data_IF_603602648151
#
_entry.id   IF_603602648151
#
_cell.length_a   1.000
_cell.length_b   1.000
_cell.length_c   1.000
_cell.angle_alpha   90.00
_cell.angle_beta   90.00
_cell.angle_gamma   90.00
#
_symmetry.space_group_name_H-M   'P 1'
#
loop_
_entity.id
_entity.type
_entity.pdbx_description
1 polymer ?
#
# COMPACT_ATOMS: atom_id res chain seq x y z
N UNK A 1 -26.70 13.14 32.80
CA UNK A 1 -26.40 13.56 31.82
C UNK A 1 -26.02 12.24 30.64
N UNK A 2 -26.47 11.56 30.02
CA UNK A 2 -26.54 10.42 29.60
C UNK A 2 -25.77 10.68 27.97
N UNK A 3 -24.18 10.52 27.52
CA UNK A 3 -23.76 10.82 26.13
C UNK A 3 -24.54 9.88 25.49
N UNK A 4 -25.18 10.50 24.06
CA UNK A 4 -25.75 9.59 23.41
C UNK A 4 -24.61 8.71 22.64
N UNK A 5 -24.98 7.44 22.66
CA UNK A 5 -23.68 7.17 21.61
C UNK A 5 -24.40 7.00 20.13
N UNK A 6 -23.42 7.66 19.54
CA UNK A 6 -23.66 8.07 18.04
C UNK A 6 -23.57 7.29 17.21
N UNK A 7 -24.43 6.22 17.09
CA UNK A 7 -24.54 4.66 16.18
C UNK A 7 -24.33 4.81 14.94
N UNK A 8 -22.96 5.17 14.14
CA UNK A 8 -23.14 5.60 12.68
C UNK A 8 -23.23 3.75 11.99
N UNK A 9 -23.86 3.81 11.47
CA UNK A 9 -24.24 2.16 10.71
C UNK A 9 -23.49 2.50 9.56
N UNK A 10 -23.01 1.52 8.82
CA UNK A 10 -22.09 0.71 7.74
C UNK A 10 -22.91 1.79 6.58
N UNK A 11 -22.93 2.46 5.56
CA UNK A 11 -23.41 3.25 4.54
C UNK A 11 -24.01 2.09 3.51
N UNK A 12 -24.96 2.15 2.79
CA UNK A 12 -24.83 0.69 1.62
C UNK A 12 -24.08 1.05 0.81
N UNK A 13 -23.33 2.16 0.36
CA UNK A 13 -22.24 2.08 -0.52
C UNK A 13 -20.69 0.95 -0.07
N UNK A 14 -20.40 1.29 1.28
CA UNK A 14 -19.74 0.51 2.34
C UNK A 14 -19.60 -1.18 1.90
N UNK A 15 -21.07 -1.36 1.86
CA UNK A 15 -21.53 -2.58 1.84
C UNK A 15 -21.54 -3.43 0.64
N UNK A 16 -21.91 -2.69 -0.48
CA UNK A 16 -21.45 -2.59 -1.34
C UNK A 16 -20.51 -3.03 -1.77
N UNK A 17 -19.31 -1.71 -1.61
CA UNK A 17 -17.99 -1.89 -2.09
C UNK A 17 -17.40 -3.43 -1.15
N UNK A 18 -17.54 -3.78 -0.35
CA UNK A 18 -17.09 -4.92 0.53
C UNK A 18 -17.87 -6.00 0.25
N UNK A 19 -18.86 -6.30 -0.60
CA UNK A 19 -19.46 -7.40 -1.46
C UNK A 19 -18.85 -7.29 -2.65
N UNK A 20 -18.65 -6.19 -3.74
CA UNK A 20 -17.47 -6.69 -4.71
C UNK A 20 -16.19 -6.90 -4.20
N UNK A 21 -15.49 -6.75 -3.14
CA UNK A 21 -14.21 -7.06 -2.86
C UNK A 21 -14.14 -8.66 -2.33
N UNK A 22 -15.54 -9.18 -2.10
CA UNK A 22 -15.47 -10.75 -1.59
C UNK A 22 -15.69 -11.15 -3.34
N UNK A 23 -16.54 -10.50 -3.81
CA UNK A 23 -16.60 -11.35 -5.21
C UNK A 23 -16.01 -11.15 -6.16
N UNK A 24 -14.80 -9.77 -6.18
CA UNK A 24 -13.77 -10.03 -6.70
C UNK A 24 -12.49 -11.07 -6.28
N UNK A 25 -12.66 -11.40 -4.62
CA UNK A 25 -11.81 -12.51 -4.36
C UNK A 25 -12.41 -13.33 -5.27
N UNK A 26 -12.48 -14.44 -5.53
CA UNK A 26 -13.29 -16.06 -5.90
C UNK A 26 -12.60 -16.62 -4.94
N UNK A 27 -13.44 -17.57 -4.19
CA UNK A 27 -13.78 -18.24 -3.01
C UNK A 27 -12.74 -17.78 -1.99
N UNK A 28 -12.81 -16.47 -1.75
CA UNK A 28 -11.81 -15.87 -0.70
C UNK A 28 -12.87 -15.56 0.60
N UNK A 29 -14.51 -16.12 0.63
CA UNK A 29 -14.95 -15.75 1.98
C UNK A 29 -15.10 -15.73 3.13
N UNK A 30 -13.72 -16.79 3.25
CA UNK A 30 -13.24 -17.17 4.84
C UNK A 30 -12.49 -16.30 4.79
N UNK A 31 -11.70 -15.50 4.13
CA UNK A 31 -10.33 -14.80 4.90
C UNK A 31 -10.33 -13.81 4.49
N UNK A 32 -11.77 -12.87 4.29
CA UNK A 32 -11.65 -11.70 4.30
C UNK A 32 -12.76 -11.50 6.27
N UNK A 33 -12.98 -12.69 6.62
CA UNK A 33 -13.59 -12.62 7.57
C UNK A 33 -12.47 -13.04 9.00
N UNK A 34 -11.45 -13.32 8.43
CA UNK A 34 -10.30 -13.05 9.50
C UNK A 34 -10.16 -11.49 9.25
N UNK A 35 -9.55 -10.66 8.64
CA UNK A 35 -9.10 -9.67 8.24
C UNK A 35 -10.54 -8.66 8.91
N UNK A 36 -11.32 -8.68 8.63
CA UNK A 36 -13.08 -7.72 9.05
C UNK A 36 -13.64 -8.30 9.99
N UNK A 37 -13.05 -9.55 10.85
CA UNK A 37 -14.21 -10.21 11.81
C UNK A 37 -15.75 -10.89 11.67
N UNK A 38 -16.13 -11.49 12.07
CA UNK A 38 -17.47 -12.21 11.09
C UNK A 38 -17.92 -10.63 11.37
N UNK A 39 -17.94 -9.60 9.60
CA UNK A 39 -18.66 -9.17 9.48
C UNK A 39 -20.65 -9.94 9.23
N UNK A 40 -21.98 -9.76 10.20
CA UNK A 40 -23.32 -9.98 9.58
C UNK A 40 -23.48 -9.72 8.25
N UNK A 41 -23.60 -10.92 7.52
CA UNK A 41 -24.46 -10.73 6.06
C UNK A 41 -25.57 -10.12 6.57
N UNK A 42 -26.19 -9.91 7.22
CA UNK A 42 -27.44 -8.76 7.24
C UNK A 42 -26.20 -7.40 7.93
N UNK A 43 -25.51 -6.30 7.57
CA UNK A 43 -25.10 -5.32 8.34
C UNK A 43 -25.70 -4.62 8.76
N UNK A 44 -27.13 -4.35 9.03
CA UNK A 44 -28.06 -3.60 9.10
C UNK A 44 -28.18 -3.55 11.12
N UNK A 45 -27.52 -4.31 11.57
CA UNK A 45 -27.46 -4.45 13.57
C UNK A 45 -26.09 -4.41 13.85
N UNK A 46 -25.32 -3.87 13.33
CA UNK A 46 -23.69 -3.87 13.93
C UNK A 46 -23.59 -2.88 15.14
N UNK A 47 -24.47 -3.07 15.93
CA UNK A 47 -24.46 -2.36 17.60
C UNK A 47 -23.09 -3.41 17.95
N UNK A 48 -21.97 -2.45 17.80
CA UNK A 48 -20.89 -2.12 19.14
C UNK A 48 -19.60 -2.59 18.45
N UNK A 49 -19.11 -2.87 17.54
CA UNK A 49 -17.86 -2.79 17.06
C UNK A 49 -17.32 -1.80 16.21
N UNK A 50 -16.65 -0.49 17.06
CA UNK A 50 -16.08 0.89 16.17
C UNK A 50 -14.78 0.42 15.13
N UNK A 51 -14.53 -0.59 15.85
CA UNK A 51 -12.68 -1.28 15.23
C UNK A 51 -13.20 -2.18 13.98
N UNK A 52 -14.09 -3.02 14.04
CA UNK A 52 -14.97 -3.57 12.57
C UNK A 52 -15.18 -2.34 11.59
N UNK A 53 -16.35 -1.60 11.98
CA UNK A 53 -16.43 -0.26 11.35
C UNK A 53 -15.18 0.72 10.67
N UNK A 54 -14.20 0.46 11.34
CA UNK A 54 -12.94 1.14 10.85
C UNK A 54 -12.24 0.40 9.75
N UNK A 55 -12.48 -1.00 10.22
CA UNK A 55 -11.67 -1.49 8.96
C UNK A 55 -12.33 -2.02 7.76
N UNK A 56 -13.55 -1.82 8.22
CA UNK A 56 -14.57 -1.57 6.96
C UNK A 56 -14.50 -0.64 5.75
N UNK A 57 -14.36 0.68 6.59
CA UNK A 57 -14.02 2.08 5.66
C UNK A 57 -12.74 2.16 5.57
N UNK A 58 -11.81 1.75 5.94
CA UNK A 58 -9.88 1.49 5.61
C UNK A 58 -10.70 0.67 4.08
N UNK A 59 -10.85 -0.61 4.04
CA UNK A 59 -10.70 -1.42 3.39
C UNK A 59 -11.13 -0.98 2.05
N UNK A 60 -12.59 -0.50 2.46
CA UNK A 60 -13.25 -0.02 1.19
C UNK A 60 -12.41 1.45 0.69
N UNK A 61 -11.94 2.10 1.12
CA UNK A 61 -10.81 3.27 0.30
C UNK A 61 -9.65 2.67 -0.16
N UNK A 62 -9.47 1.64 0.72
CA UNK A 62 -7.73 1.07 -0.35
C UNK A 62 -8.29 0.31 -1.41
N UNK A 63 -9.99 -0.34 -1.79
CA UNK A 63 -9.99 -0.82 -3.02
C UNK A 63 -10.66 0.49 -4.11
N UNK A 64 -10.94 1.62 -3.54
CA UNK A 64 -11.71 3.07 -4.26
C UNK A 64 -10.35 3.34 -5.05
N UNK A 65 -9.10 3.05 -3.97
CA UNK A 65 -7.64 3.99 -4.02
C UNK A 65 -7.00 3.03 -5.29
N UNK A 66 -7.25 1.50 -5.04
CA UNK A 66 -6.74 0.84 -6.25
C UNK A 66 -6.91 1.42 -7.23
N UNK A 67 -8.15 1.14 -7.43
CA UNK A 67 -9.13 1.10 -8.75
C UNK A 67 -8.69 2.64 -9.47
N UNK A 68 -8.44 3.79 -8.39
CA UNK A 68 -8.22 5.19 -8.90
C UNK A 68 -6.87 4.92 -9.68
N UNK A 69 -6.09 3.85 -9.00
CA UNK A 69 -4.72 3.91 -9.84
C UNK A 69 -4.75 3.56 -10.66
N UNK A 70 -5.54 1.90 -11.29
CA UNK A 70 -5.68 1.66 -12.25
C UNK A 70 -6.43 2.31 -13.32
N UNK A 71 -7.41 3.33 -12.89
CA UNK A 71 -7.69 4.25 -14.16
C UNK A 71 -8.91 3.49 -15.07
N UNK A 72 -8.52 3.57 -16.10
CA UNK A 72 -9.65 3.08 -17.06
C UNK A 72 -9.85 1.73 -17.41
N UNK A 73 -8.64 0.64 -17.10
CA UNK A 73 -8.28 -0.23 -17.02
C UNK A 73 -9.13 -1.31 -16.58
N UNK A 74 -9.99 -2.29 -17.50
CA UNK A 74 -11.14 -3.16 -16.61
C UNK A 74 -9.93 -4.07 -15.80
N UNK A 75 -10.24 -3.82 -14.09
CA UNK A 75 -9.49 -4.30 -12.88
C UNK A 75 -9.87 -6.45 -13.46
N UNK A 76 -8.92 -7.10 -13.52
CA UNK A 76 -8.74 -8.31 -13.71
C UNK A 76 -9.08 -8.83 -11.88
N UNK A 77 -9.90 -9.96 -11.47
CA UNK A 77 -9.96 -10.08 -9.97
C UNK A 77 -8.87 -10.69 -9.49
N UNK A 78 -8.40 -9.70 -8.61
CA UNK A 78 -6.97 -10.07 -8.08
C UNK A 78 -6.97 -11.45 -7.56
N UNK A 79 -5.62 -11.97 -7.94
CA UNK A 79 -5.47 -13.29 -6.92
C UNK A 79 -5.49 -12.91 -5.39
N UNK A 80 -6.39 -13.82 -4.99
CA UNK A 80 -6.43 -14.55 -3.26
C UNK A 80 -5.23 -14.27 -2.67
N UNK A 81 -4.17 -14.97 -3.46
CA UNK A 81 -2.69 -15.38 -2.63
C UNK A 81 -2.11 -13.82 -2.54
N UNK A 82 -2.35 -12.88 -3.54
CA UNK A 82 -1.55 -11.42 -3.56
C UNK A 82 -2.58 -10.67 -3.01
N UNK A 83 -3.78 -10.55 -3.12
CA UNK A 83 -4.69 -9.50 -2.45
C UNK A 83 -4.67 -9.75 -0.85
N UNK A 84 -4.71 -10.93 -0.25
CA UNK A 84 -5.13 -11.60 1.03
C UNK A 84 -4.04 -10.53 2.21
N UNK A 85 -2.85 -10.67 1.55
CA UNK A 85 -1.77 -9.98 2.69
C UNK A 85 -1.42 -8.14 2.43
N UNK A 86 -1.92 -8.12 1.37
CA UNK A 86 -2.26 -6.71 1.10
C UNK A 86 -3.47 -6.37 2.21
N UNK A 87 -4.66 -6.68 2.45
CA UNK A 87 -5.58 -6.06 3.16
C UNK A 87 -5.30 -6.77 4.58
N UNK A 88 -4.45 -7.85 4.74
CA UNK A 88 -4.10 -7.37 6.39
C UNK A 88 -3.77 -6.53 7.08
N UNK A 89 -2.42 -6.04 5.95
CA UNK A 89 -1.58 -5.46 5.91
C UNK A 89 -1.92 -3.41 6.11
N UNK A 90 -2.70 -3.50 5.30
CA UNK A 90 -2.80 -2.13 4.81
C UNK A 90 -4.34 -1.59 5.75
N UNK A 91 -4.98 -2.42 6.21
CA UNK A 91 -6.50 -1.76 6.82
C UNK A 91 -6.05 -1.57 8.36
N UNK A 92 -5.15 -1.72 9.02
CA UNK A 92 -4.17 -1.01 10.34
C UNK A 92 -3.25 -0.01 9.59
N UNK A 93 -3.13 0.08 8.62
CA UNK A 93 -2.23 1.08 8.47
C UNK A 93 -3.08 2.51 8.45
N UNK A 94 -1.97 3.74 9.01
CA UNK A 94 -2.90 5.22 8.82
C UNK A 94 -2.25 6.21 8.06
N UNK A 95 -1.04 5.85 7.87
CA UNK A 95 0.20 6.69 7.26
C UNK A 95 0.05 7.40 5.87
N UNK A 96 -0.17 8.22 5.52
CA UNK A 96 -0.70 8.24 3.91
C UNK A 96 -0.12 7.87 3.03
N UNK A 97 1.08 8.29 3.19
CA UNK A 97 2.41 7.68 2.43
C UNK A 97 2.51 5.73 2.08
N UNK A 98 2.26 5.30 3.33
CA UNK A 98 1.83 3.45 3.06
C UNK A 98 0.85 3.47 2.39
N UNK A 99 -0.45 3.86 2.72
CA UNK A 99 -1.73 3.52 2.35
C UNK A 99 -1.78 3.92 0.49
N UNK A 100 -0.77 4.88 0.16
CA UNK A 100 -0.90 5.49 -1.31
C UNK A 100 -0.18 4.11 -1.61
N UNK A 101 0.64 3.27 -1.17
CA UNK A 101 1.92 2.30 -1.36
C UNK A 101 0.88 1.03 -1.66
N UNK A 102 0.12 0.81 -0.27
CA UNK A 102 -1.01 -0.19 -0.59
C UNK A 102 -1.70 -0.49 -1.77
N UNK A 103 -2.26 0.64 -1.86
CA UNK A 103 -3.46 1.24 -2.79
C UNK A 103 -2.27 0.66 -4.12
N UNK A 104 -1.46 1.76 -4.55
CA UNK A 104 -0.80 0.76 -5.60
C UNK A 104 -0.30 -0.65 -6.07
N UNK A 105 -0.03 -1.57 -4.71
CA UNK A 105 0.30 -2.88 -4.66
C UNK A 105 -1.07 -3.48 -5.12
N UNK A 106 -2.05 -3.19 -4.48
CA UNK A 106 -3.37 -3.84 -4.96
C UNK A 106 -3.80 -3.75 -6.18
N UNK A 107 -3.89 -2.84 -6.84
CA UNK A 107 -3.54 -1.96 -8.23
C UNK A 107 -3.37 -2.88 -9.08
N UNK A 108 -1.61 -3.46 -8.71
CA UNK A 108 -1.00 -3.71 -9.79
C UNK A 108 -1.00 -5.71 -10.04
N UNK A 109 -1.45 -5.61 -8.16
CA UNK A 109 -2.13 -7.26 -8.49
C UNK A 109 -3.56 -7.52 -9.51
N UNK A 110 -4.08 -6.53 -9.63
CA UNK A 110 -5.50 -6.36 -10.62
C UNK A 110 -5.25 -5.85 -12.05
N UNK A 111 -4.05 -5.58 -12.03
CA UNK A 111 -3.77 -5.50 -13.22
C UNK A 111 -2.96 -6.02 -14.55
N UNK A 112 -4.00 -6.24 -15.79
CA UNK A 112 -3.50 -7.43 -16.28
C UNK A 112 -2.31 -7.95 -16.60
N UNK A 113 -1.24 -7.02 -16.98
CA UNK A 113 0.32 -7.30 -17.24
C UNK A 113 1.16 -7.55 -16.23
N UNK A 114 0.71 -6.28 -15.19
CA UNK A 114 1.42 -6.43 -13.89
C UNK A 114 1.54 -7.49 -12.93
N UNK A 115 0.32 -7.43 -12.81
CA UNK A 115 -0.38 -8.92 -12.25
C UNK A 115 0.86 -10.09 -12.31
N UNK A 116 0.88 -10.77 -13.19
CA UNK A 116 1.81 -11.84 -13.92
C UNK A 116 3.14 -11.43 -13.38
N UNK A 117 3.40 -10.37 -13.43
CA UNK A 117 5.26 -9.75 -13.17
C UNK A 117 5.29 -9.69 -11.29
N UNK A 118 4.34 -9.59 -10.72
CA UNK A 118 4.32 -9.49 -9.23
C UNK A 118 4.63 -10.61 -8.33
N UNK A 119 5.41 -9.90 -7.69
CA UNK A 119 6.14 -10.92 -6.72
C UNK A 119 5.92 -10.40 -5.30
N UNK A 120 5.68 -11.58 -4.69
CA UNK A 120 5.09 -11.63 -3.00
C UNK A 120 6.15 -10.73 -2.76
N UNK A 121 7.50 -10.71 -2.61
CA UNK A 121 8.38 -10.27 -2.02
C UNK A 121 7.78 -8.67 -1.68
N UNK A 122 7.28 -8.12 -2.57
CA UNK A 122 7.16 -6.92 -2.73
C UNK A 122 6.29 -6.19 -2.04
N UNK A 123 5.52 -7.12 -1.19
CA UNK A 123 4.55 -7.26 0.12
C UNK A 123 5.37 -6.81 1.41
N UNK A 124 6.14 -8.22 1.41
CA UNK A 124 7.78 -7.94 2.36
C UNK A 124 8.25 -6.81 2.05
N UNK A 125 8.24 -5.97 1.52
CA UNK A 125 9.19 -5.09 1.43
C UNK A 125 8.49 -4.03 1.79
N UNK A 126 7.54 -3.67 1.61
CA UNK A 126 6.34 -2.73 1.70
C UNK A 126 5.96 -2.68 3.70
N UNK A 127 6.33 -3.74 3.81
CA UNK A 127 5.62 -3.92 5.13
C UNK A 127 7.12 -3.69 6.27
N UNK A 128 8.04 -3.03 5.28
CA UNK A 128 9.76 -3.10 6.00
C UNK A 128 9.76 -1.36 5.78
N UNK A 129 8.41 -1.19 5.41
CA UNK A 129 9.21 0.41 4.88
C UNK A 129 8.36 1.63 5.62
N UNK A 130 8.98 2.33 6.26
CA UNK A 130 8.45 4.19 6.92
C UNK A 130 7.94 4.64 5.72
N UNK A 131 7.15 5.94 6.30
CA UNK A 131 6.84 6.76 5.12
C UNK A 131 7.50 7.70 4.34
N UNK A 132 8.75 7.48 5.10
CA UNK A 132 10.07 8.91 4.42
C UNK A 132 10.35 7.74 3.83
N UNK A 133 10.79 6.61 3.68
CA UNK A 133 11.29 5.72 2.77
C UNK A 133 10.37 5.44 1.58
N UNK A 134 9.28 5.77 1.53
CA UNK A 134 8.69 6.16 0.28
C UNK A 134 8.65 6.79 -0.51
N UNK A 135 8.90 7.97 0.84
CA UNK A 135 8.94 9.69 0.06
C UNK A 135 10.26 9.63 -0.98
N UNK A 136 11.67 8.90 -0.36
CA UNK A 136 13.13 9.10 -0.66
C UNK A 136 12.62 8.22 -2.37
N UNK A 137 12.16 7.15 -2.18
CA UNK A 137 12.06 6.43 -3.04
C UNK A 137 11.33 7.03 -4.61
N UNK A 138 10.53 7.82 -3.79
CA UNK A 138 9.78 8.91 -5.05
C UNK A 138 10.32 9.18 -5.73
N UNK A 139 11.35 10.07 -4.72
CA UNK A 139 12.62 11.16 -5.02
C UNK A 139 13.58 10.55 -5.75
N UNK A 140 14.07 9.67 -5.63
CA UNK A 140 14.65 8.73 -5.80
C UNK A 140 14.36 8.26 -7.90
N UNK A 141 13.25 7.81 -7.85
CA UNK A 141 12.76 7.73 -9.40
C UNK A 141 12.66 8.93 -10.31
N UNK A 142 12.37 10.35 -9.69
CA UNK A 142 12.47 11.07 -10.63
C UNK A 142 13.53 11.50 -11.00
N UNK A 143 14.65 11.36 -10.44
CA UNK A 143 16.29 11.41 -11.22
C UNK A 143 16.64 10.66 -12.38
N UNK A 144 16.28 11.44 -13.62
CA UNK A 144 17.04 10.70 -14.94
C UNK A 144 17.86 9.69 -14.71
N UNK A 145 18.76 9.68 -13.97
CA UNK A 145 19.95 8.64 -13.90
C UNK A 145 19.58 7.60 -13.39
N UNK A 146 18.74 7.04 -12.39
CA UNK A 146 18.18 5.97 -11.61
C UNK A 146 19.42 6.39 -10.46
N UNK A 147 20.34 7.19 -10.42
CA UNK A 147 21.47 6.78 -9.55
C UNK A 147 21.80 7.97 -8.86
N UNK A 148 22.39 7.94 -7.88
CA UNK A 148 22.21 8.72 -6.14
C UNK A 148 23.24 8.53 -5.03
N UNK A 149 24.25 9.54 -5.32
CA UNK A 149 25.27 10.46 -4.46
C UNK A 149 24.72 10.03 -3.24
N UNK A 150 25.03 9.57 -2.33
CA UNK A 150 24.35 9.42 -0.60
C UNK A 150 25.34 10.62 0.03
N UNK A 151 26.11 11.35 -0.49
CA UNK A 151 26.53 12.22 0.25
C UNK A 151 26.34 13.95 -0.33
N UNK A 152 26.14 14.10 -1.35
CA UNK A 152 26.10 15.38 -2.07
C UNK A 152 24.25 15.37 -2.54
N UNK A 153 23.84 14.30 -2.67
CA UNK A 153 22.51 14.66 -2.66
C UNK A 153 21.51 13.90 -1.65
N UNK A 154 21.80 13.47 -0.63
CA UNK A 154 20.99 13.52 0.54
C UNK A 154 20.89 14.87 1.22
N UNK A 155 21.61 15.65 0.94
CA UNK A 155 21.32 16.52 0.92
C UNK A 155 20.54 17.78 0.30
N UNK A 156 20.40 17.66 -0.67
CA UNK A 156 19.26 17.98 -1.40
C UNK A 156 18.35 17.44 -1.50
N UNK A 157 17.78 15.64 -1.15
CA UNK A 157 16.29 15.53 -0.53
C UNK A 157 16.09 15.65 0.24
N UNK A 158 17.07 16.22 1.70
CA UNK A 158 16.75 16.27 3.20
C UNK A 158 16.14 17.80 2.78
N UNK A 159 16.30 19.04 2.30
CA UNK A 159 16.16 19.90 1.76
C UNK A 159 14.70 19.83 1.06
N UNK A 160 15.01 19.27 0.02
CA UNK A 160 13.30 19.04 -0.91
C UNK A 160 12.44 18.31 -0.12
N UNK A 161 12.56 17.44 0.79
CA UNK A 161 11.48 16.64 1.50
C UNK A 161 10.91 17.51 2.93
N UNK A 162 11.92 18.71 3.25
CA UNK A 162 11.92 19.36 4.41
C UNK A 162 11.89 18.53 5.91
N UNK A 163 12.91 17.30 6.01
CA UNK A 163 13.28 16.91 6.91
C UNK A 163 14.90 16.53 7.04
N UNK A 164 15.29 16.55 7.90
CA UNK A 164 17.03 15.79 8.53
C UNK A 164 17.60 15.16 7.39
N UNK A 165 18.86 15.75 7.70
CA UNK A 165 20.21 14.77 6.50
C UNK A 165 19.94 13.37 7.06
N UNK A 166 19.92 12.91 8.39
CA UNK A 166 20.34 11.85 9.05
C UNK A 166 19.30 11.06 9.05
N UNK A 167 17.98 11.61 9.24
CA UNK A 167 16.48 10.71 8.55
C UNK A 167 16.41 10.66 6.94
N UNK A 168 16.92 11.43 5.89
CA UNK A 168 16.78 10.53 4.60
C UNK A 168 18.17 9.63 4.82
N UNK A 169 19.11 9.79 5.51
CA UNK A 169 20.12 8.80 5.53
C UNK A 169 19.34 7.31 5.98
N UNK A 170 19.04 7.66 7.12
CA UNK A 170 18.33 6.14 7.64
C UNK A 170 17.79 5.51 6.78
N UNK A 171 16.69 6.37 5.82
CA UNK A 171 15.67 5.82 5.09
C UNK A 171 16.62 5.56 3.57
N UNK A 172 17.77 6.29 3.17
CA UNK A 172 18.39 5.29 2.31
C UNK A 172 19.03 4.40 2.88
N UNK A 173 19.72 3.80 3.79
CA UNK A 173 19.67 2.63 4.07
C UNK A 173 18.89 1.43 4.58
N UNK A 174 17.63 1.95 4.89
CA UNK A 174 16.73 1.02 5.13
C UNK A 174 16.12 0.68 3.17
N UNK A 175 16.21 1.35 2.91
CA UNK A 175 16.06 1.26 1.03
C UNK A 175 16.86 0.27 0.66
N UNK A 176 18.18 0.58 1.11
CA UNK A 176 19.42 -0.76 0.28
C UNK A 176 19.12 -1.97 1.25
N UNK A 177 18.52 -2.24 2.38
CA UNK A 177 18.67 -3.40 3.19
C UNK A 177 16.68 -4.58 2.91
N UNK A 178 16.08 -2.85 2.16
CA UNK A 178 15.35 -3.82 1.42
C UNK A 178 15.63 -4.50 0.11
N UNK A 179 16.79 -3.92 0.00
CA UNK A 179 17.17 -4.27 -1.69
C UNK A 179 16.68 -3.84 -2.82
N UNK A 180 15.90 -2.60 -2.48
CA UNK A 180 15.80 -1.60 -3.25
C UNK A 180 16.57 -0.91 -3.73
N UNK A 181 17.40 -0.14 -3.20
CA UNK A 181 18.88 0.66 -3.53
C UNK A 181 19.81 -0.90 -3.64
N UNK A 182 20.83 -0.49 -4.73
CA UNK A 182 22.49 -0.98 -4.45
C UNK A 182 23.36 -0.30 -5.02
N UNK A 183 24.70 -0.49 -4.29
CA UNK A 183 25.45 -0.13 -4.67
C UNK A 183 26.02 0.01 -6.50
N UNK A 184 26.83 1.10 -6.94
CA UNK A 184 26.49 0.70 -8.69
C UNK A 184 28.09 1.46 -8.98
N UNK A 185 29.07 1.27 -7.73
CA UNK A 185 30.51 2.30 -8.02
C UNK A 185 30.68 2.11 -6.26
N UNK A 186 32.02 2.93 -6.22
CA UNK A 186 32.95 2.95 -4.96
C UNK A 186 31.81 3.79 -4.08
N UNK A 187 30.92 4.94 -4.17
CA UNK A 187 30.22 5.91 -4.11
C UNK A 187 28.93 6.23 -4.10
N UNK A 188 28.66 5.61 -5.15
CA UNK A 188 27.12 5.85 -5.89
C UNK A 188 26.13 4.51 -5.29
N UNK A 189 25.00 4.53 -5.08
CA UNK A 189 23.92 4.24 -4.89
C UNK A 189 22.93 4.24 -5.97
N UNK A 190 22.12 3.42 -6.37
CA UNK A 190 20.89 3.40 -7.25
C UNK A 190 20.32 2.39 -7.33
N UNK A 191 18.71 2.51 -8.09
CA UNK A 191 18.19 1.37 -8.10
C UNK A 191 18.44 0.13 -8.49
N UNK A 192 18.57 -0.54 -7.68
CA UNK A 192 19.09 -2.19 -8.09
C UNK A 192 17.97 -3.19 -8.96
N UNK A 193 18.35 -4.00 -9.41
CA UNK A 193 17.23 -4.88 -10.23
C UNK A 193 15.74 -4.94 -9.99
N UNK A 194 15.79 -5.26 -8.46
CA UNK A 194 14.26 -5.60 -7.70
C UNK A 194 14.02 -4.09 -7.52
N UNK A 195 14.37 -2.99 -7.04
CA UNK A 195 14.28 -1.58 -6.79
C UNK A 195 13.21 -1.41 -8.14
N UNK A 196 14.13 -1.66 -9.18
CA UNK A 196 13.04 -1.03 -10.58
C UNK A 196 11.95 -1.92 -10.35
N UNK A 197 11.98 -3.23 -10.87
CA UNK A 197 10.58 -4.35 -10.69
C UNK A 197 9.86 -3.87 -9.70
N UNK A 198 10.02 -3.61 -8.70
CA UNK A 198 8.86 -2.79 -7.32
C UNK A 198 8.50 -1.61 -8.12
N UNK A 199 9.27 -0.29 -8.53
CA UNK A 199 9.04 0.82 -8.60
C UNK A 199 7.97 0.70 -10.03
N UNK A 200 7.85 -0.47 -10.97
CA UNK A 200 7.11 -0.67 -12.08
C UNK A 200 6.08 -1.38 -11.44
N UNK A 201 6.09 -1.78 -10.57
CA UNK A 201 4.58 -2.53 -10.49
C UNK A 201 3.50 -1.30 -9.81
N UNK A 202 4.29 -0.64 -8.73
CA UNK A 202 3.78 0.34 -7.81
C UNK A 202 3.40 1.76 -8.66
N UNK A 203 3.47 2.05 -10.23
CA UNK A 203 3.62 2.94 -10.99
C UNK A 203 2.74 2.64 -11.78
N UNK A 204 1.63 3.92 -12.24
CA UNK A 204 0.60 3.75 -12.80
C UNK A 204 0.13 5.68 -13.23
#
# INVERSE_FOLDING_TARGET
MSEENSIIPISDAQSEAIKEIVGAVRDGGGYLTEILGDLPKDLVGLIGDKIKIYRATRLQKLWDDAKHHLGIQQPETPCLKLALPIFTEAVDESREELQDLWARLLAASMHLEKSKRFRLAFIETAKKLDPLDVRVLLEIKLNPHNTFQVGSEAGKLAQHLGVGFDEVKISLDNLEECKILSQIGSIDKGLSSYGKEFLRAVEF
#
